data_IF_222277818990
#
_entry.id   IF_222277818990
#
_cell.length_a   1.000
_cell.length_b   1.000
_cell.length_c   1.000
_cell.angle_alpha   90.00
_cell.angle_beta   90.00
_cell.angle_gamma   90.00
#
_symmetry.space_group_name_H-M   'P 1'
#
loop_
_entity.id
_entity.type
_entity.pdbx_description
1 polymer ?
#
# COMPACT_ATOMS: atom_id res chain seq x y z
N UNK A 1 23.38 -58.10 60.66
CA UNK A 1 24.44 -59.54 61.07
C UNK A 1 25.55 -59.75 60.08
N UNK A 2 26.18 -59.41 60.16
CA UNK A 2 27.06 -60.50 61.19
C UNK A 2 27.31 -61.76 60.76
N UNK A 3 28.95 -61.93 59.76
CA UNK A 3 29.99 -63.09 60.46
C UNK A 3 30.66 -63.13 59.17
N UNK A 4 31.83 -62.92 59.32
CA UNK A 4 33.68 -63.28 60.11
C UNK A 4 34.16 -64.29 58.60
N UNK A 5 35.39 -63.28 58.57
CA UNK A 5 36.74 -64.22 59.04
C UNK A 5 36.52 -65.24 58.32
N UNK A 6 38.20 -66.03 57.49
CA UNK A 6 39.54 -65.46 57.84
C UNK A 6 40.27 -66.47 57.12
N UNK A 7 41.91 -65.55 56.77
CA UNK A 7 42.84 -66.54 56.58
C UNK A 7 43.29 -67.58 55.07
N UNK A 8 43.87 -67.59 54.45
CA UNK A 8 45.68 -67.33 54.84
C UNK A 8 46.38 -66.88 53.67
N UNK A 9 47.60 -66.51 54.17
CA UNK A 9 49.19 -66.36 53.44
C UNK A 9 49.34 -67.61 53.15
N UNK A 10 50.37 -67.72 51.66
CA UNK A 10 52.06 -67.94 51.75
C UNK A 10 52.76 -68.58 51.80
N UNK A 11 53.60 -68.72 50.32
CA UNK A 11 55.56 -69.33 50.28
C UNK A 11 55.44 -69.61 49.00
N UNK A 12 55.92 -68.82 48.08
CA UNK A 12 57.70 -68.67 48.12
C UNK A 12 58.25 -69.46 47.75
N UNK A 13 58.62 -70.21 46.35
CA UNK A 13 60.43 -70.53 46.39
C UNK A 13 60.36 -70.33 44.95
N UNK A 14 62.01 -69.64 44.64
CA UNK A 14 62.73 -69.24 43.84
C UNK A 14 63.26 -70.89 43.26
N UNK A 15 63.33 -70.09 41.73
CA UNK A 15 65.01 -71.40 41.19
C UNK A 15 64.99 -70.08 40.35
N UNK A 16 66.76 -69.95 40.08
CA UNK A 16 67.60 -69.33 38.97
C UNK A 16 67.31 -70.01 37.67
N UNK A 17 66.73 -69.20 36.33
CA UNK A 17 67.51 -69.79 35.45
C UNK A 17 68.37 -68.47 34.60
N UNK A 18 69.26 -68.57 34.01
CA UNK A 18 69.96 -68.05 32.83
C UNK A 18 69.40 -66.68 32.27
N UNK A 19 69.98 -65.88 32.13
CA UNK A 19 70.56 -64.75 31.41
C UNK A 19 70.77 -65.50 30.62
N UNK A 20 70.25 -65.78 29.33
CA UNK A 20 70.16 -66.40 27.87
C UNK A 20 69.83 -65.06 26.84
N UNK A 21 71.23 -64.50 26.63
CA UNK A 21 71.28 -63.38 25.43
C UNK A 21 70.63 -64.70 24.28
N UNK A 22 69.09 -64.09 23.93
CA UNK A 22 68.82 -64.40 23.40
C UNK A 22 68.82 -64.59 21.87
N UNK A 23 69.60 -64.50 21.12
CA UNK A 23 70.01 -64.04 19.88
C UNK A 23 68.49 -63.93 19.35
N UNK A 24 67.54 -64.12 19.34
CA UNK A 24 66.27 -64.37 18.66
C UNK A 24 65.47 -62.44 18.79
N UNK A 25 65.84 -62.32 20.56
CA UNK A 25 65.10 -61.44 21.00
C UNK A 25 65.85 -60.14 20.78
N UNK A 26 67.16 -60.03 21.18
CA UNK A 26 67.98 -59.16 20.21
C UNK A 26 67.79 -58.62 18.77
N UNK A 27 67.06 -59.83 17.66
CA UNK A 27 67.29 -59.65 16.70
C UNK A 27 65.69 -59.12 16.59
N UNK A 28 64.71 -59.24 17.38
CA UNK A 28 63.50 -58.84 17.49
C UNK A 28 63.22 -57.36 17.91
N UNK A 29 64.40 -56.89 18.68
CA UNK A 29 64.48 -55.75 19.23
C UNK A 29 64.89 -55.12 17.78
N UNK A 30 65.94 -55.27 17.18
CA UNK A 30 66.89 -54.91 16.51
C UNK A 30 65.45 -54.30 15.09
N UNK A 31 64.96 -55.55 14.66
CA UNK A 31 64.19 -55.41 13.77
C UNK A 31 62.53 -54.24 14.37
N UNK A 32 62.26 -54.55 15.48
CA UNK A 32 61.04 -53.30 15.63
C UNK A 32 61.56 -52.13 15.75
N UNK A 33 63.04 -51.43 16.30
CA UNK A 33 63.78 -50.74 16.12
C UNK A 33 63.62 -50.21 15.13
N UNK A 34 64.34 -50.81 14.06
CA UNK A 34 64.11 -49.98 12.44
C UNK A 34 62.76 -50.12 11.82
N UNK A 35 62.31 -50.81 12.08
CA UNK A 35 60.58 -50.50 12.01
C UNK A 35 59.72 -48.96 12.50
N UNK A 36 60.12 -48.71 14.05
CA UNK A 36 59.98 -47.63 14.39
C UNK A 36 60.40 -46.68 13.66
N UNK A 37 62.16 -46.69 13.32
CA UNK A 37 62.63 -45.87 12.43
C UNK A 37 61.94 -45.25 11.66
N UNK A 38 61.87 -46.60 11.09
CA UNK A 38 60.96 -46.45 9.76
C UNK A 38 59.22 -45.48 9.63
N UNK A 39 58.66 -46.00 10.56
CA UNK A 39 57.10 -45.70 10.76
C UNK A 39 57.40 -43.69 11.23
N UNK A 40 58.59 -43.61 12.21
CA UNK A 40 58.59 -41.90 12.36
C UNK A 40 58.72 -41.62 10.88
N UNK A 41 59.99 -41.66 10.20
CA UNK A 41 60.42 -41.12 9.13
C UNK A 41 59.57 -41.18 8.28
N UNK A 42 58.37 -42.51 8.14
CA UNK A 42 56.88 -42.22 7.28
C UNK A 42 56.01 -41.19 7.87
N UNK A 43 56.03 -41.24 8.83
CA UNK A 43 54.98 -39.93 9.98
C UNK A 43 55.39 -38.71 9.48
N UNK A 44 56.93 -38.06 9.64
CA UNK A 44 57.41 -37.09 9.10
C UNK A 44 57.28 -36.70 7.79
N UNK A 45 57.80 -37.90 6.92
CA UNK A 45 57.48 -37.59 5.37
C UNK A 45 56.22 -36.94 5.15
N UNK A 46 55.16 -38.31 5.47
CA UNK A 46 53.70 -37.66 5.56
C UNK A 46 52.93 -36.51 6.31
N UNK A 47 53.77 -36.28 7.10
CA UNK A 47 53.42 -34.41 8.08
C UNK A 47 54.17 -33.73 6.79
N UNK A 48 55.16 -33.64 6.28
CA UNK A 48 55.83 -32.82 5.10
C UNK A 48 54.85 -32.72 4.06
N UNK A 49 54.57 -34.00 3.48
CA UNK A 49 53.53 -34.10 2.23
C UNK A 49 52.43 -33.39 2.30
N UNK A 50 51.91 -33.67 3.39
CA UNK A 50 50.52 -32.62 3.93
C UNK A 50 50.63 -31.50 4.47
N UNK A 51 51.57 -30.69 4.71
CA UNK A 51 52.22 -29.06 5.20
C UNK A 51 52.59 -28.95 3.63
N UNK A 52 53.19 -29.20 3.16
CA UNK A 52 53.52 -28.57 1.73
C UNK A 52 52.65 -29.02 0.45
N UNK A 53 52.26 -30.03 -0.01
CA UNK A 53 51.31 -30.84 -1.15
C UNK A 53 50.02 -30.14 -0.88
N UNK A 54 49.48 -30.94 -0.09
CA UNK A 54 48.04 -31.25 0.32
C UNK A 54 47.03 -29.88 0.76
N UNK A 55 47.80 -28.98 2.36
CA UNK A 55 47.54 -28.27 2.72
C UNK A 55 47.08 -26.64 1.53
N UNK A 56 48.07 -26.26 0.86
CA UNK A 56 48.03 -25.38 -0.01
C UNK A 56 47.10 -25.34 -0.96
N UNK A 57 46.59 -26.63 -1.30
CA UNK A 57 46.02 -27.15 -2.58
C UNK A 57 43.92 -26.82 -1.76
N UNK A 58 44.63 -27.50 -0.42
CA UNK A 58 42.87 -27.52 -0.21
C UNK A 58 42.52 -26.01 0.71
N UNK A 59 43.46 -25.19 1.05
CA UNK A 59 43.02 -23.88 0.72
C UNK A 59 43.12 -23.46 -0.53
N UNK A 60 43.82 -23.36 -1.51
CA UNK A 60 43.16 -23.00 -2.52
C UNK A 60 41.82 -23.53 -2.93
N UNK A 61 41.64 -24.65 -2.58
CA UNK A 61 40.36 -25.25 -3.23
C UNK A 61 38.87 -24.68 -2.29
N UNK A 62 39.25 -24.05 -0.98
CA UNK A 62 38.21 -23.66 -0.14
C UNK A 62 38.47 -22.00 -0.46
N UNK A 63 39.21 -21.65 -1.08
CA UNK A 63 39.38 -20.12 -1.15
C UNK A 63 38.33 -20.18 -2.61
N UNK A 64 38.49 -20.95 -3.83
CA UNK A 64 37.90 -20.69 -5.20
C UNK A 64 36.22 -21.55 -4.74
N UNK A 65 35.84 -21.63 -3.82
CA UNK A 65 34.33 -22.12 -3.03
C UNK A 65 33.80 -20.96 -2.36
N UNK A 66 35.02 -20.31 -1.84
CA UNK A 66 33.93 -19.03 -0.76
C UNK A 66 33.91 -17.84 -1.90
N UNK A 67 35.39 -17.57 -2.63
CA UNK A 67 35.02 -16.55 -3.51
C UNK A 67 34.03 -16.26 -4.70
N UNK A 68 33.10 -17.25 -5.22
CA UNK A 68 32.33 -17.94 -5.81
C UNK A 68 30.93 -17.56 -4.66
N UNK A 69 30.76 -17.55 -4.05
CA UNK A 69 29.60 -16.78 -3.57
C UNK A 69 28.96 -15.78 -2.88
N UNK A 70 29.92 -14.41 -3.90
CA UNK A 70 28.71 -13.36 -4.21
C UNK A 70 27.75 -13.66 -3.28
N UNK A 71 28.09 -12.33 -2.38
CA UNK A 71 27.37 -11.14 -1.23
C UNK A 71 26.07 -11.44 -2.17
N UNK A 72 24.86 -12.17 -2.25
CA UNK A 72 23.65 -11.52 -2.77
C UNK A 72 23.72 -10.03 -2.02
N UNK A 73 23.45 -8.99 -3.36
CA UNK A 73 23.06 -8.25 -3.09
C UNK A 73 21.66 -8.39 -3.25
N UNK A 74 20.86 -8.82 -2.15
CA UNK A 74 19.64 -7.94 -2.29
C UNK A 74 19.49 -7.25 -2.74
N UNK A 75 19.94 -6.28 -3.61
CA UNK A 75 18.82 -5.35 -3.98
C UNK A 75 17.01 -5.58 -3.31
N UNK A 76 17.47 -4.67 -1.85
CA UNK A 76 16.52 -4.72 -1.49
C UNK A 76 15.45 -4.21 -1.86
N UNK A 77 14.77 -4.30 -3.37
CA UNK A 77 13.77 -3.23 -3.95
C UNK A 77 12.74 -3.26 -3.31
N UNK A 78 12.48 -2.83 -2.68
CA UNK A 78 11.08 -2.99 -1.52
C UNK A 78 9.90 -2.09 -2.39
N UNK A 79 8.73 -2.42 -2.84
CA UNK A 79 8.22 -1.57 -3.17
C UNK A 79 7.40 -0.38 -2.77
N UNK A 80 6.97 0.82 -3.43
CA UNK A 80 6.66 1.97 -2.72
C UNK A 80 5.30 1.62 -1.84
N UNK A 81 5.38 2.49 -1.01
CA UNK A 81 3.46 1.89 -0.57
C UNK A 81 2.88 2.74 -1.59
N UNK A 82 1.67 2.23 -1.64
CA UNK A 82 0.15 2.87 -2.53
C UNK A 82 0.05 4.19 -1.95
N UNK A 83 0.14 5.54 -3.01
CA UNK A 83 -0.04 6.55 -2.64
C UNK A 83 -1.52 6.49 -2.11
N UNK A 84 -1.91 7.49 -0.63
CA UNK A 84 -2.93 7.88 -0.13
C UNK A 84 -3.25 9.63 -0.43
N UNK A 85 -4.81 9.91 -0.65
CA UNK A 85 -5.04 10.94 -0.74
C UNK A 85 -5.45 11.62 0.38
N UNK A 86 -5.59 13.11 0.99
CA UNK A 86 -6.05 13.41 2.16
C UNK A 86 -7.32 13.40 1.94
N UNK A 87 -8.04 13.64 0.98
CA UNK A 87 -9.50 13.89 0.79
C UNK A 87 -10.06 13.23 -0.24
N UNK A 88 -10.87 12.32 -0.29
CA UNK A 88 -11.70 11.83 -1.77
C UNK A 88 -11.89 12.93 -2.59
N UNK A 89 -11.84 12.33 -3.63
CA UNK A 89 -12.55 13.27 -5.13
C UNK A 89 -13.76 13.27 -4.77
N UNK A 90 -14.71 14.31 -5.10
CA UNK A 90 -16.20 14.54 -5.06
C UNK A 90 -16.30 13.55 -5.96
N UNK A 91 -17.64 12.96 -5.64
CA UNK A 91 -18.61 11.98 -6.96
C UNK A 91 -19.32 12.55 -7.86
N UNK A 92 -19.18 14.30 -8.01
CA UNK A 92 -19.32 15.10 -9.37
C UNK A 92 -18.56 16.09 -9.03
N UNK A 93 -18.34 16.46 -10.34
CA UNK A 93 -17.88 18.60 -9.97
C UNK A 93 -17.98 19.02 -11.47
N UNK A 94 -18.33 20.32 -11.41
CA UNK A 94 -18.32 20.95 -12.44
C UNK A 94 -17.00 21.45 -13.21
N UNK A 95 -16.17 21.51 -12.17
CA UNK A 95 -15.01 21.75 -12.68
C UNK A 95 -14.26 20.68 -13.49
N UNK A 96 -13.54 21.05 -14.63
CA UNK A 96 -12.90 20.07 -15.26
C UNK A 96 -11.28 19.72 -14.77
N UNK A 97 -11.02 21.24 -13.73
CA UNK A 97 -10.12 20.68 -13.31
C UNK A 97 -10.17 20.09 -11.72
N UNK A 98 -9.76 18.64 -11.45
CA UNK A 98 -9.57 18.28 -10.07
C UNK A 98 -8.28 18.39 -9.64
N UNK A 99 -8.19 19.01 -8.28
CA UNK A 99 -6.98 19.19 -7.62
C UNK A 99 -6.95 17.99 -5.98
N UNK A 100 -5.82 17.26 -6.54
CA UNK A 100 -5.14 16.05 -5.23
C UNK A 100 -4.16 16.73 -4.92
N UNK A 101 -4.07 16.00 -3.32
CA UNK A 101 -3.33 16.14 -2.38
C UNK A 101 -3.38 14.96 -2.02
N UNK A 102 -2.20 14.55 -1.39
CA UNK A 102 -2.11 12.95 -0.91
C UNK A 102 -0.54 12.75 -0.42
N UNK A 103 -0.01 12.02 0.18
CA UNK A 103 1.09 11.13 0.67
C UNK A 103 1.83 10.11 -0.02
N UNK A 104 2.38 9.99 -0.83
CA UNK A 104 3.64 8.55 -1.24
C UNK A 104 4.96 9.13 -0.18
N UNK A 105 5.40 7.88 -0.53
CA UNK A 105 7.06 7.69 -0.17
C UNK A 105 8.31 8.66 -1.33
N UNK A 106 8.48 9.22 0.06
CA UNK A 106 9.64 9.89 -0.35
C UNK A 106 10.71 9.68 -1.49
N UNK A 107 11.19 10.38 -2.33
CA UNK A 107 11.99 9.82 -3.42
C UNK A 107 11.16 8.95 -4.42
N UNK A 108 10.13 8.56 -4.26
CA UNK A 108 9.54 7.77 -5.04
C UNK A 108 8.46 9.25 -6.09
N UNK A 109 8.26 8.53 -7.38
CA UNK A 109 7.27 9.00 -8.22
C UNK A 109 5.93 8.80 -8.35
N UNK A 110 4.84 9.53 -7.99
CA UNK A 110 3.58 9.26 -8.18
C UNK A 110 3.18 8.84 -9.30
N UNK A 111 2.46 8.62 -10.29
CA UNK A 111 1.64 8.24 -11.28
C UNK A 111 0.44 8.34 -10.92
N UNK A 112 0.02 9.05 -12.36
CA UNK A 112 -2.15 9.51 -11.74
C UNK A 112 -2.07 8.49 -13.00
N UNK A 113 -3.07 7.70 -12.92
CA UNK A 113 -3.94 6.92 -13.83
C UNK A 113 -5.13 7.45 -14.02
N UNK A 114 -5.95 8.46 -15.56
CA UNK A 114 -7.28 8.65 -15.36
C UNK A 114 -7.55 8.05 -16.69
N UNK A 115 -8.72 7.68 -16.84
CA UNK A 115 -9.22 6.33 -17.57
C UNK A 115 -8.38 5.30 -17.97
N UNK A 116 -7.70 5.00 -17.26
CA UNK A 116 -7.24 3.90 -17.51
C UNK A 116 -5.68 4.23 -18.32
N UNK A 117 -5.01 5.36 -18.62
CA UNK A 117 -4.60 5.89 -19.27
C UNK A 117 -3.60 7.09 -18.19
N UNK A 118 -2.32 7.01 -18.10
CA UNK A 118 -1.04 7.48 -17.32
C UNK A 118 -1.54 9.05 -17.47
N UNK A 119 -1.90 9.94 -17.57
CA UNK A 119 -2.20 11.36 -17.25
C UNK A 119 -0.82 12.25 -16.99
N UNK A 120 -0.78 11.75 -16.13
CA UNK A 120 0.15 12.54 -15.15
C UNK A 120 1.52 11.93 -13.80
N UNK A 121 2.26 12.37 -14.08
CA UNK A 121 3.14 12.07 -12.50
C UNK A 121 4.02 13.26 -11.86
N UNK A 122 4.37 12.87 -10.64
CA UNK A 122 4.71 13.86 -9.59
C UNK A 122 6.34 13.04 -8.88
N UNK A 123 7.34 13.85 -9.40
CA UNK A 123 8.27 13.19 -7.94
C UNK A 123 7.95 13.55 -6.68
N UNK A 124 8.37 12.56 -5.28
CA UNK A 124 7.74 13.21 -4.34
C UNK A 124 9.18 13.34 -3.45
N UNK A 125 9.41 14.87 -3.14
CA UNK A 125 10.37 15.59 -2.25
C UNK A 125 10.29 14.57 -0.52
N UNK A 126 11.00 15.25 0.29
CA UNK A 126 11.28 14.17 1.75
C UNK A 126 10.40 14.39 2.52
N UNK A 127 9.30 15.11 1.73
CA UNK A 127 8.33 15.36 3.03
C UNK A 127 7.17 14.35 2.62
N UNK A 128 7.38 13.89 1.76
CA UNK A 128 6.01 13.13 1.28
C UNK A 128 5.23 13.48 0.80
N UNK A 129 4.80 14.41 0.76
CA UNK A 129 3.28 15.47 0.55
C UNK A 129 3.91 15.50 -1.12
N UNK A 130 2.40 15.80 -1.85
CA UNK A 130 1.68 16.38 -3.14
C UNK A 130 0.90 16.85 -3.40
N UNK A 131 0.87 17.86 -4.34
CA UNK A 131 -0.37 18.66 -4.92
C UNK A 131 -0.44 19.01 -6.08
N UNK A 132 -1.20 18.27 -7.10
CA UNK A 132 -1.40 17.80 -8.10
C UNK A 132 -3.07 18.40 -8.77
N UNK A 133 -3.19 19.18 -9.84
CA UNK A 133 -4.29 19.11 -10.84
C UNK A 133 -4.08 18.21 -11.96
N UNK A 134 -5.09 17.67 -11.69
CA UNK A 134 -5.58 16.98 -13.11
C UNK A 134 -6.94 17.58 -14.09
N UNK A 135 -6.37 17.29 -15.13
CA UNK A 135 -7.63 18.02 -16.16
C UNK A 135 -8.47 16.45 -16.26
N UNK A 136 -9.92 16.61 -15.95
CA UNK A 136 -10.89 15.66 -16.07
C UNK A 136 -11.45 15.73 -17.75
N UNK A 137 -12.25 14.43 -18.39
CA UNK A 137 -12.89 14.51 -19.11
C UNK A 137 -14.13 14.55 -19.06
N UNK A 138 -14.80 14.88 -19.98
CA UNK A 138 -16.37 15.36 -19.78
C UNK A 138 -17.20 14.33 -19.56
N UNK A 139 -18.10 13.66 -18.07
CA UNK A 139 -18.67 12.76 -17.88
C UNK A 139 -17.98 11.71 -17.70
N UNK A 140 -18.20 10.58 -16.98
CA UNK A 140 -17.49 9.66 -16.48
C UNK A 140 -16.12 9.38 -16.54
N UNK A 141 -15.44 9.40 -15.29
CA UNK A 141 -13.96 9.90 -15.08
C UNK A 141 -13.64 8.32 -13.82
N UNK A 142 -12.36 7.66 -14.31
CA UNK A 142 -12.03 7.04 -13.50
C UNK A 142 -10.32 7.05 -13.12
N UNK A 143 -10.51 7.53 -11.81
CA UNK A 143 -9.17 7.78 -10.86
C UNK A 143 -8.07 6.97 -10.12
N UNK A 144 -6.97 6.30 -10.74
CA UNK A 144 -6.25 5.30 -9.76
C UNK A 144 -4.60 6.05 -9.91
N UNK A 145 -4.08 5.66 -8.73
CA UNK A 145 -3.02 6.03 -8.38
C UNK A 145 -1.82 5.53 -8.24
N UNK A 146 -0.50 5.14 -8.62
CA UNK A 146 0.31 4.24 -7.65
C UNK A 146 1.89 5.27 -8.04
N UNK A 147 3.21 4.54 -6.86
CA UNK A 147 3.81 5.20 -6.79
C UNK A 147 5.25 4.24 -7.74
N UNK A 148 6.13 4.33 -8.02
CA UNK A 148 7.55 4.16 -8.32
C UNK A 148 8.47 4.62 -7.89
N UNK A 149 9.34 3.89 -6.88
CA UNK A 149 10.78 3.97 -6.54
C UNK A 149 11.84 4.37 -7.60
N UNK A 150 12.71 4.64 -7.40
CA UNK A 150 13.74 4.83 -8.15
C UNK A 150 14.51 3.93 -8.92
N UNK A 151 14.30 2.57 -8.25
CA UNK A 151 14.99 1.00 -8.99
C UNK A 151 14.21 0.65 -10.18
N UNK A 152 12.53 1.89 -10.48
CA UNK A 152 11.69 1.08 -10.97
C UNK A 152 9.96 0.53 -10.79
N UNK A 153 10.62 0.12 -9.40
CA UNK A 153 9.50 -0.44 -8.73
C UNK A 153 8.15 -0.10 -8.37
N UNK A 154 7.04 -0.50 -8.57
CA UNK A 154 5.66 -0.05 -8.83
C UNK A 154 5.35 -0.68 -7.37
N UNK A 155 4.73 -0.03 -6.96
CA UNK A 155 3.55 -0.26 -5.49
C UNK A 155 2.54 -0.86 -6.51
N UNK A 156 1.30 -0.96 -5.16
CA UNK A 156 0.33 -1.79 -5.56
C UNK A 156 -0.65 -0.41 -5.58
N UNK A 157 -2.24 -0.38 -6.51
CA UNK A 157 -2.43 0.86 -7.20
C UNK A 157 -3.16 1.10 -5.55
N UNK A 158 -3.60 2.55 -5.97
CA UNK A 158 -4.82 3.08 -5.00
C UNK A 158 -6.17 2.65 -5.29
N UNK A 159 -6.74 3.12 -3.79
CA UNK A 159 -8.37 2.58 -4.05
C UNK A 159 -8.62 3.61 -5.76
N UNK A 160 -9.56 2.60 -5.91
CA UNK A 160 -10.56 3.30 -7.56
C UNK A 160 -11.46 4.67 -7.74
N UNK A 161 -11.41 5.83 -7.95
CA UNK A 161 -12.69 6.54 -7.45
C UNK A 161 -13.05 7.02 -8.90
N UNK A 162 -14.06 7.17 -8.27
CA UNK A 162 -15.39 7.20 -9.90
C UNK A 162 -15.71 8.38 -9.13
N UNK A 163 -15.40 9.76 -10.67
CA UNK A 163 -16.35 10.83 -10.63
C UNK A 163 -16.78 11.43 -12.00
N UNK A 164 -17.72 12.47 -11.98
CA UNK A 164 -18.35 12.18 -12.98
C UNK A 164 -18.17 14.22 -12.71
N UNK A 165 -17.40 14.26 -14.29
CA UNK A 165 -17.57 15.63 -14.35
C UNK A 165 -18.66 16.25 -15.39
N UNK A 166 -19.59 17.00 -15.07
CA UNK A 166 -20.71 17.88 -15.87
C UNK A 166 -20.38 19.24 -15.19
N UNK A 167 -20.42 20.11 -16.75
CA UNK A 167 -20.33 21.43 -16.54
C UNK A 167 -21.65 22.18 -17.39
N UNK A 168 -22.93 21.28 -17.01
CA UNK A 168 -24.46 21.72 -17.75
C UNK A 168 -25.21 21.74 -16.13
N UNK A 169 -25.63 23.09 -16.31
CA UNK A 169 -26.71 23.36 -15.21
C UNK A 169 -27.87 23.10 -15.42
N UNK A 170 -28.19 22.83 -14.13
CA UNK A 170 -29.98 21.69 -14.04
C UNK A 170 -31.09 22.66 -15.22
N UNK A 171 -31.51 22.22 -15.61
CA UNK A 171 -33.01 23.14 -16.09
C UNK A 171 -33.95 22.96 -15.04
N UNK A 172 -34.50 24.12 -14.47
CA UNK A 172 -35.50 24.53 -13.82
C UNK A 172 -37.13 24.70 -14.61
N UNK A 173 -38.14 24.25 -14.41
CA UNK A 173 -39.67 24.46 -14.72
C UNK A 173 -40.31 24.75 -13.02
N UNK A 174 -41.16 25.37 -13.48
CA UNK A 174 -42.02 26.05 -12.43
C UNK A 174 -43.82 25.62 -13.28
N UNK A 175 -44.30 24.85 -12.59
CA UNK A 175 -45.52 24.36 -13.39
C UNK A 175 -46.93 25.16 -12.25
N UNK A 176 -46.20 25.15 -10.98
CA UNK A 176 -47.32 25.79 -10.01
C UNK A 176 -46.53 26.97 -9.45
N UNK A 177 -46.44 28.44 -8.90
CA UNK A 177 -47.38 28.76 -9.30
C UNK A 177 -47.41 29.36 -10.85
N UNK A 178 -47.97 30.35 -11.58
CA UNK A 178 -47.39 30.58 -13.23
C UNK A 178 -46.89 31.98 -13.05
N UNK A 179 -46.06 32.54 -13.58
CA UNK A 179 -45.65 33.61 -13.77
C UNK A 179 -46.66 34.60 -14.31
N UNK A 180 -46.98 36.06 -13.54
CA UNK A 180 -47.52 36.82 -13.19
C UNK A 180 -48.81 36.56 -12.89
N UNK A 181 -49.21 35.43 -12.01
CA UNK A 181 -50.44 34.53 -11.72
C UNK A 181 -50.87 35.94 -10.50
N UNK A 182 -52.19 36.10 -10.33
CA UNK A 182 -52.93 36.22 -9.10
C UNK A 182 -53.18 35.39 -8.26
N UNK A 183 -53.56 35.22 -7.03
CA UNK A 183 -53.41 34.22 -6.35
C UNK A 183 -54.42 34.75 -4.81
N UNK A 184 -55.90 34.42 -5.00
CA UNK A 184 -56.94 34.34 -4.12
C UNK A 184 -57.25 33.53 -3.92
N UNK A 185 -56.73 34.01 -2.21
CA UNK A 185 -56.98 33.33 -0.61
C UNK A 185 -58.22 33.78 0.08
N UNK A 186 -58.88 32.79 0.72
CA UNK A 186 -59.59 33.83 1.59
C UNK A 186 -58.81 33.77 2.97
N UNK A 187 -58.27 32.48 3.68
CA UNK A 187 -57.59 32.42 5.13
C UNK A 187 -56.10 31.95 4.75
N UNK A 188 -56.15 31.16 4.38
CA UNK A 188 -54.39 30.75 4.19
C UNK A 188 -53.62 31.60 3.49
N UNK A 189 -52.34 32.32 3.61
CA UNK A 189 -51.44 33.18 2.43
C UNK A 189 -50.77 32.33 1.99
N UNK A 190 -50.65 30.75 1.78
CA UNK A 190 -49.90 29.46 1.32
C UNK A 190 -50.51 29.08 -0.30
N UNK A 191 -49.43 28.98 -0.94
CA UNK A 191 -49.80 28.65 -2.38
C UNK A 191 -48.75 27.31 -2.33
N UNK A 192 -49.65 26.57 -3.05
CA UNK A 192 -48.44 25.34 -3.71
C UNK A 192 -47.15 25.70 -5.01
N UNK A 193 -46.71 25.59 -4.19
CA UNK A 193 -44.87 25.29 -5.14
C UNK A 193 -44.77 23.99 -6.16
N UNK A 194 -45.09 24.17 -7.32
CA UNK A 194 -44.89 22.81 -8.23
C UNK A 194 -43.82 22.83 -9.27
N UNK A 195 -42.59 22.04 -9.26
CA UNK A 195 -41.49 22.04 -10.57
C UNK A 195 -41.32 21.04 -10.79
N UNK A 196 -40.21 20.84 -11.82
CA UNK A 196 -39.51 20.25 -11.99
C UNK A 196 -38.07 20.47 -12.56
N UNK A 197 -36.74 19.33 -12.39
CA UNK A 197 -35.89 19.98 -12.31
C UNK A 197 -34.49 18.42 -12.70
N UNK A 198 -33.29 18.76 -12.81
CA UNK A 198 -32.74 17.41 -12.84
C UNK A 198 -32.87 16.65 -11.64
N UNK A 199 -32.88 15.22 -11.58
CA UNK A 199 -32.90 14.26 -10.42
C UNK A 199 -31.98 14.64 -9.29
N UNK A 200 -32.81 14.30 -8.00
CA UNK A 200 -31.96 14.48 -7.06
C UNK A 200 -31.44 15.94 -6.89
N UNK A 201 -31.73 16.95 -7.61
CA UNK A 201 -31.07 17.87 -7.25
C UNK A 201 -31.78 18.66 -5.99
N UNK A 202 -30.90 20.17 -5.63
CA UNK A 202 -31.38 21.01 -4.29
C UNK A 202 -31.89 22.12 -5.02
N UNK A 203 -33.28 22.30 -4.68
CA UNK A 203 -34.11 24.03 -5.36
C UNK A 203 -33.76 24.72 -4.16
N UNK A 204 -33.73 25.83 -4.02
CA UNK A 204 -33.48 26.69 -3.03
C UNK A 204 -35.03 27.92 -3.57
N UNK A 205 -35.95 28.33 -2.91
CA UNK A 205 -36.83 29.10 -3.45
C UNK A 205 -36.75 30.45 -2.22
N UNK A 206 -35.99 31.29 -2.40
CA UNK A 206 -36.04 32.42 -1.25
C UNK A 206 -35.43 31.91 -0.18
N UNK A 207 -34.60 31.17 -0.48
CA UNK A 207 -33.68 30.24 1.25
C UNK A 207 -34.40 29.32 1.20
N UNK A 208 -35.42 28.91 1.10
CA UNK A 208 -36.28 27.40 1.44
C UNK A 208 -35.80 26.31 0.60
N UNK A 209 -34.84 25.90 1.36
CA UNK A 209 -34.76 24.32 0.46
C UNK A 209 -35.90 23.44 -0.06
N UNK A 210 -36.26 22.91 -0.87
CA UNK A 210 -36.72 21.88 -1.46
C UNK A 210 -35.75 20.42 -2.18
N UNK A 211 -36.08 19.30 -1.86
CA UNK A 211 -35.41 18.03 -2.71
C UNK A 211 -36.55 17.86 -3.91
N UNK A 212 -35.51 18.12 -5.34
CA UNK A 212 -36.32 17.42 -5.84
C UNK A 212 -36.68 15.59 -5.89
N UNK A 213 -36.78 14.63 -6.50
CA UNK A 213 -37.35 13.30 -6.30
C UNK A 213 -36.13 12.94 -7.46
N UNK A 214 -36.16 11.41 -7.44
CA UNK A 214 -35.94 10.83 -8.23
C UNK A 214 -35.97 11.04 -9.76
N UNK A 215 -37.32 11.70 -9.89
CA UNK A 215 -37.58 12.05 -11.15
C UNK A 215 -37.46 13.42 -11.78
N UNK A 216 -36.73 14.00 -10.53
CA UNK A 216 -36.81 15.62 -10.74
C UNK A 216 -37.81 16.66 -10.06
N UNK A 217 -39.16 16.10 -9.93
CA UNK A 217 -40.23 16.58 -9.55
C UNK A 217 -39.91 17.35 -7.82
N UNK A 218 -40.44 18.67 -7.76
CA UNK A 218 -40.27 18.98 -6.57
C UNK A 218 -41.88 19.56 -6.14
N UNK A 219 -42.26 19.57 -5.00
CA UNK A 219 -43.46 20.05 -4.67
C UNK A 219 -43.25 21.06 -3.14
N UNK A 220 -43.28 22.13 -2.59
CA UNK A 220 -43.55 22.59 -1.41
C UNK A 220 -44.32 23.60 -1.13
N UNK A 221 -45.07 24.21 -0.39
CA UNK A 221 -46.13 24.97 0.03
C UNK A 221 -44.89 26.38 0.67
N UNK A 222 -45.31 27.60 -0.09
CA UNK A 222 -44.99 28.97 0.03
C UNK A 222 -45.74 29.86 0.44
N UNK A 223 -45.27 30.86 1.77
CA UNK A 223 -46.23 31.73 2.46
C UNK A 223 -46.02 33.23 1.49
N UNK A 224 -47.26 33.85 0.94
CA UNK A 224 -47.08 34.95 0.30
C UNK A 224 -47.31 36.05 0.87
N UNK A 225 -46.90 37.51 0.96
CA UNK A 225 -46.99 38.61 1.42
C UNK A 225 -48.55 39.00 0.74
N UNK A 226 -48.78 39.88 1.42
CA UNK A 226 -50.23 40.68 0.70
C UNK A 226 -49.38 41.64 -0.70
N UNK A 227 -50.01 41.60 -2.00
CA UNK A 227 -49.65 41.98 -2.85
C UNK A 227 -48.49 41.30 -3.69
N UNK A 228 -47.53 42.23 -4.24
CA UNK A 228 -46.44 41.67 -5.47
C UNK A 228 -45.58 40.93 -4.14
N UNK A 229 -45.47 39.37 -4.77
CA UNK A 229 -44.35 38.49 -4.54
C UNK A 229 -43.35 38.25 -5.32
N UNK A 230 -41.85 38.10 -5.15
CA UNK A 230 -40.80 37.84 -6.15
C UNK A 230 -40.20 36.23 -5.68
N UNK A 231 -40.75 35.37 -6.40
CA UNK A 231 -40.11 33.98 -5.86
C UNK A 231 -38.90 33.44 -6.78
N UNK A 232 -37.67 33.62 -6.37
CA UNK A 232 -36.49 32.85 -6.56
C UNK A 232 -36.23 31.44 -6.30
N UNK A 233 -35.85 31.07 -7.95
CA UNK A 233 -35.61 29.27 -7.35
C UNK A 233 -34.30 30.07 -7.65
N UNK A 234 -33.41 28.77 -7.61
CA UNK A 234 -32.04 28.30 -7.36
C UNK A 234 -32.12 26.99 -7.72
N UNK A 235 -32.10 26.22 -8.49
CA UNK A 235 -31.55 24.82 -9.29
C UNK A 235 -30.40 24.72 -8.92
N UNK A 236 -29.33 23.46 -7.67
CA UNK A 236 -28.48 23.14 -7.94
C UNK A 236 -28.29 21.75 -7.99
N UNK A 237 -27.65 21.02 -9.48
CA UNK A 237 -27.18 19.42 -8.98
C UNK A 237 -25.98 18.79 -8.38
N UNK A 238 -25.96 17.69 -8.33
CA UNK A 238 -24.99 17.04 -7.54
C UNK A 238 -23.48 17.23 -8.25
N UNK A 239 -23.34 18.14 -9.28
CA UNK A 239 -22.30 18.14 -9.69
C UNK A 239 -21.59 19.46 -9.28
N UNK A 240 -22.63 20.68 -8.47
CA UNK A 240 -22.78 21.53 -8.02
C UNK A 240 -22.65 22.89 -9.56
N UNK A 241 -23.29 22.68 -10.09
CA UNK A 241 -23.85 23.44 -11.49
C UNK A 241 -24.79 23.74 -11.09
N UNK A 242 -25.47 25.52 -11.26
CA UNK A 242 -26.54 26.21 -10.91
C UNK A 242 -27.24 26.70 -11.91
N UNK A 243 -28.85 26.88 -11.89
CA UNK A 243 -29.69 27.55 -12.89
C UNK A 243 -30.35 28.70 -12.01
N UNK A 244 -30.56 29.51 -11.90
CA UNK A 244 -31.68 30.69 -11.00
C UNK A 244 -32.88 31.06 -12.26
N UNK A 245 -34.00 30.85 -11.62
CA UNK A 245 -35.48 31.54 -12.26
C UNK A 245 -36.51 32.40 -11.20
N UNK A 246 -36.85 33.54 -11.88
CA UNK A 246 -37.32 34.63 -11.33
C UNK A 246 -39.02 34.22 -11.75
N UNK A 247 -39.97 34.40 -10.65
CA UNK A 247 -41.59 34.45 -11.26
C UNK A 247 -41.66 35.31 -10.24
N UNK A 248 -42.74 36.17 -10.99
CA UNK A 248 -43.31 37.40 -9.98
C UNK A 248 -45.13 36.85 -9.66
N UNK A 249 -45.49 37.17 -8.37
CA UNK A 249 -47.26 36.54 -8.22
C UNK A 249 -47.85 37.76 -7.63
N UNK A 250 -48.68 37.96 -7.74
CA UNK A 250 -49.35 38.70 -6.86
C UNK A 250 -50.48 37.51 -5.56
N UNK A 251 -50.51 38.46 -4.89
CA UNK A 251 -51.40 37.81 -3.75
C UNK A 251 -52.52 38.90 -3.14
N UNK A 252 -54.00 38.51 -3.69
CA UNK A 252 -54.57 39.23 -2.87
C UNK A 252 -55.72 38.42 -2.11
N UNK A 253 -55.48 39.19 -0.80
CA UNK A 253 -56.22 38.66 0.24
C UNK A 253 -58.22 39.01 0.57
N UNK A 254 -58.79 38.20 -0.13
CA UNK A 254 -60.24 38.71 -0.50
C UNK A 254 -61.16 38.09 1.05
#
# INVERSE_FOLDING_TARGET
>A
MASSNRYSSVYKTSSRSNRGNSRLLKKQEKEMRKQTFFFIFLAIVLLLLFLFVIMPNLIKLVFNFIDNDSGTDINNDLPPQAPVLFEAPPEATFSAQLKLQGYADPDSRVVFILNGQQVEEELIGEKGEFDKQLQLEKGDNQLTLYAVNELGTESLQSKTYQLVYDDEPPVITITEPKADSTIELKRNRTTSVVGETEPSSRVYLNDLLILADENGQFTSTYYLEEGDNLLRFVAVDRAGNQSELEIKVKFLNN
#
